data_IF_595864708073
#
_entry.id   IF_595864708073
#
_cell.length_a   1.000
_cell.length_b   1.000
_cell.length_c   1.000
_cell.angle_alpha   90.00
_cell.angle_beta   90.00
_cell.angle_gamma   90.00
#
_symmetry.space_group_name_H-M   'P 1'
#
loop_
_entity.id
_entity.type
_entity.pdbx_description
1 polymer ?
#
# COMPACT_ATOMS: atom_id res chain seq x y z
N UNK A 1 -31.37 -17.28 12.61
CA UNK A 1 -30.34 -15.83 12.59
C UNK A 1 -29.09 -16.34 12.71
N UNK A 2 -28.80 -17.27 13.69
CA UNK A 2 -27.21 -17.95 13.42
C UNK A 2 -26.46 -18.09 12.26
N UNK A 3 -26.82 -19.01 11.24
CA UNK A 3 -26.49 -19.44 10.07
C UNK A 3 -26.13 -18.10 9.31
N UNK A 4 -26.66 -17.01 9.06
CA UNK A 4 -26.51 -15.62 8.54
C UNK A 4 -25.24 -15.00 8.61
N UNK A 5 -25.55 -14.75 10.40
CA UNK A 5 -24.00 -14.35 10.80
C UNK A 5 -23.00 -15.12 10.39
N UNK A 6 -22.54 -16.42 10.27
CA UNK A 6 -21.66 -17.79 9.43
C UNK A 6 -21.27 -17.33 8.49
N UNK A 7 -22.33 -17.03 7.57
CA UNK A 7 -21.93 -17.22 6.22
C UNK A 7 -21.46 -15.50 5.57
N UNK A 8 -21.87 -14.42 6.75
CA UNK A 8 -21.48 -12.83 6.44
C UNK A 8 -19.80 -12.50 7.05
N UNK A 9 -19.77 -13.42 8.13
CA UNK A 9 -18.44 -13.59 8.59
C UNK A 9 -16.94 -14.52 7.53
N UNK A 10 -17.40 -15.80 7.04
CA UNK A 10 -17.02 -16.33 6.48
C UNK A 10 -16.79 -15.51 4.84
N UNK A 11 -17.78 -14.45 4.53
CA UNK A 11 -17.62 -13.39 3.35
C UNK A 11 -16.18 -12.63 3.74
N UNK A 12 -16.92 -12.27 5.14
CA UNK A 12 -15.56 -11.10 5.22
C UNK A 12 -14.16 -11.98 5.23
N UNK A 13 -13.69 -13.38 5.52
CA UNK A 13 -12.75 -13.57 5.61
C UNK A 13 -11.97 -14.00 4.62
N UNK A 14 -13.03 -14.24 3.60
CA UNK A 14 -12.36 -14.47 1.94
C UNK A 14 -12.31 -12.96 1.48
N UNK A 15 -13.13 -12.42 1.60
CA UNK A 15 -12.61 -10.98 1.37
C UNK A 15 -10.78 -10.17 2.03
N UNK A 16 -10.56 -10.68 3.25
CA UNK A 16 -9.57 -10.14 3.69
C UNK A 16 -8.25 -11.26 3.14
N UNK A 17 -8.81 -12.10 3.07
CA UNK A 17 -7.61 -13.59 2.59
C UNK A 17 -7.35 -12.79 0.68
N UNK A 18 -8.18 -12.64 0.46
CA UNK A 18 -8.15 -12.03 -0.95
C UNK A 18 -7.12 -11.09 -1.21
N UNK A 19 -7.87 -10.21 -0.24
CA UNK A 19 -6.85 -8.77 0.00
C UNK A 19 -5.14 -8.75 0.14
N UNK A 20 -5.35 -9.85 1.16
CA UNK A 20 -3.84 -9.97 1.84
C UNK A 20 -3.03 -11.14 -0.02
N UNK A 21 -3.56 -11.73 -0.47
CA UNK A 21 -3.38 -12.32 -1.84
C UNK A 21 -2.59 -10.95 -2.46
N UNK A 22 -4.01 -9.82 -3.30
CA UNK A 22 -3.46 -8.98 -3.98
C UNK A 22 -2.18 -7.63 -3.54
N UNK A 23 -2.34 -7.55 -1.81
CA UNK A 23 -1.31 -6.90 -1.85
C UNK A 23 0.70 -7.66 -2.01
N UNK A 24 0.28 -8.85 -1.90
CA UNK A 24 1.61 -10.03 -1.88
C UNK A 24 2.03 -9.53 -3.58
N UNK A 25 0.88 -10.09 -4.20
CA UNK A 25 1.10 -9.77 -5.55
C UNK A 25 1.76 -8.40 -5.66
N UNK A 26 0.99 -7.48 -5.35
CA UNK A 26 1.44 -6.07 -5.48
C UNK A 26 2.98 -5.65 -4.58
N UNK A 27 3.33 -6.49 -3.76
CA UNK A 27 4.89 -6.67 -3.46
C UNK A 27 6.10 -6.90 -3.95
N UNK A 28 5.54 -8.47 -4.82
CA UNK A 28 5.91 -8.83 -5.78
C UNK A 28 6.46 -7.84 -6.72
N UNK A 29 5.66 -7.52 -7.36
CA UNK A 29 5.78 -6.48 -8.74
C UNK A 29 6.53 -5.32 -8.37
N UNK A 30 5.89 -4.76 -7.29
CA UNK A 30 6.66 -3.49 -6.89
C UNK A 30 8.33 -3.74 -6.61
N UNK A 31 8.79 -4.71 -5.62
CA UNK A 31 9.78 -5.33 -5.17
C UNK A 31 10.67 -5.34 -6.37
N UNK A 32 10.51 -6.37 -7.40
CA UNK A 32 11.12 -6.28 -9.04
C UNK A 32 11.41 -5.12 -9.91
N UNK A 33 10.26 -4.44 -9.71
CA UNK A 33 10.77 -3.01 -10.38
C UNK A 33 11.65 -1.88 -9.47
N UNK A 34 11.60 -2.52 -8.20
CA UNK A 34 12.42 -1.48 -7.67
C UNK A 34 13.70 -1.91 -7.91
N UNK A 35 14.61 -3.65 -7.70
CA UNK A 35 15.35 -4.18 -7.76
C UNK A 35 16.01 -3.79 -9.50
N UNK A 36 14.76 -3.58 -10.26
CA UNK A 36 15.53 -3.29 -11.76
C UNK A 36 15.37 -1.87 -11.79
N UNK A 37 14.83 -0.73 -11.05
CA UNK A 37 15.30 0.47 -10.97
C UNK A 37 16.69 1.37 -10.41
N UNK A 38 17.09 -0.04 -9.36
CA UNK A 38 18.16 1.11 -8.26
C UNK A 38 19.14 0.18 -9.18
N UNK A 39 19.49 -1.14 -9.78
CA UNK A 39 20.48 -1.76 -10.60
C UNK A 39 20.59 -1.20 -11.65
N UNK A 40 19.68 -0.39 -12.47
CA UNK A 40 20.05 0.26 -13.62
C UNK A 40 20.43 1.65 -13.19
N UNK A 41 19.89 2.22 -12.18
CA UNK A 41 20.48 3.22 -11.50
C UNK A 41 22.47 3.46 -11.10
N UNK A 42 22.29 2.06 -10.27
CA UNK A 42 23.84 2.01 -10.27
C UNK A 42 25.06 1.78 -11.45
N UNK A 43 24.66 1.04 -12.40
CA UNK A 43 24.98 0.38 -13.99
C UNK A 43 25.37 2.14 -14.26
N UNK A 44 24.63 2.99 -14.65
CA UNK A 44 24.47 4.18 -14.72
C UNK A 44 25.35 5.10 -14.22
N UNK A 45 25.46 4.99 -12.86
CA UNK A 45 26.35 6.36 -12.23
C UNK A 45 27.48 5.55 -11.97
N UNK A 46 28.17 4.22 -11.97
CA UNK A 46 29.42 3.78 -12.04
C UNK A 46 29.76 3.52 -13.59
N UNK A 47 28.97 3.31 -14.52
CA UNK A 47 29.23 3.21 -16.10
C UNK A 47 30.25 1.80 -16.25
N UNK A 48 29.41 0.82 -15.49
CA UNK A 48 29.44 -0.41 -15.58
C UNK A 48 28.36 -1.36 -15.94
N UNK A 49 28.18 -2.58 -15.64
CA UNK A 49 26.97 -3.50 -16.15
C UNK A 49 26.91 -4.64 -14.82
N UNK A 50 27.56 -4.95 -13.83
CA UNK A 50 27.53 -5.43 -13.12
C UNK A 50 25.71 -5.59 -12.37
N UNK A 51 25.14 -4.79 -12.06
CA UNK A 51 23.80 -4.71 -11.35
C UNK A 51 22.70 -5.54 -12.75
N UNK A 52 23.27 -5.49 -13.84
CA UNK A 52 22.27 -6.04 -14.94
C UNK A 52 22.89 -7.71 -13.92
N UNK A 53 23.68 -7.85 -14.62
CA UNK A 53 23.95 -9.21 -14.42
C UNK A 53 23.63 -9.83 -12.94
N UNK A 54 23.31 -9.09 -11.83
CA UNK A 54 23.58 -9.79 -10.80
C UNK A 54 21.77 -9.88 -10.74
N UNK A 55 21.02 -8.68 -11.48
CA UNK A 55 19.92 -8.83 -11.41
C UNK A 55 19.12 -10.28 -12.28
N UNK A 56 20.28 -10.42 -12.95
CA UNK A 56 19.91 -11.45 -14.03
C UNK A 56 19.82 -13.06 -12.72
N UNK A 57 20.32 -12.94 -12.18
CA UNK A 57 21.15 -14.14 -11.46
C UNK A 57 20.78 -14.53 -10.49
N UNK A 58 20.18 -13.40 -9.44
CA UNK A 58 19.64 -13.17 -7.92
C UNK A 58 18.08 -12.82 -8.50
N UNK A 59 17.54 -11.84 -8.55
CA UNK A 59 16.29 -10.86 -8.96
C UNK A 59 15.38 -11.94 -9.78
N UNK A 60 15.89 -11.97 -10.57
CA UNK A 60 15.21 -12.90 -11.86
C UNK A 60 14.84 -14.35 -11.31
N UNK A 61 15.81 -15.20 -10.51
CA UNK A 61 15.93 -16.53 -10.27
C UNK A 61 15.27 -16.64 -8.87
N UNK A 62 14.76 -15.16 -7.72
CA UNK A 62 14.72 -15.79 -7.04
C UNK A 62 12.98 -16.07 -6.73
N UNK A 63 12.85 -16.78 -5.55
CA UNK A 63 11.17 -17.61 -5.29
C UNK A 63 10.36 -16.29 -5.76
N UNK A 64 10.99 -14.90 -4.89
CA UNK A 64 9.25 -14.30 -5.24
C UNK A 64 8.93 -13.73 -6.56
N UNK A 65 9.56 -13.72 -7.55
CA UNK A 65 9.59 -13.82 -8.72
C UNK A 65 9.10 -14.90 -9.67
N UNK A 66 9.72 -16.01 -9.41
CA UNK A 66 9.40 -17.17 -10.08
C UNK A 66 7.92 -17.83 -9.60
N UNK A 67 7.54 -17.96 -8.40
CA UNK A 67 6.43 -18.44 -7.87
C UNK A 67 5.16 -17.99 -8.14
N UNK A 68 4.33 -18.80 -8.86
CA UNK A 68 2.81 -18.46 -9.72
C UNK A 68 2.39 -18.79 -8.65
N UNK A 69 2.28 -18.96 -7.10
CA UNK A 69 1.43 -19.88 -6.40
C UNK A 69 0.22 -18.77 -5.70
N UNK A 70 0.82 -17.09 -5.78
CA UNK A 70 -0.06 -16.47 -5.09
C UNK A 70 -1.16 -15.80 -6.43
N UNK A 71 -0.64 -16.02 -7.67
CA UNK A 71 -1.70 -15.83 -8.86
C UNK A 71 -2.41 -17.50 -9.10
N UNK A 72 -2.39 -18.28 -8.51
CA UNK A 72 -3.16 -19.34 -8.98
C UNK A 72 -4.19 -19.29 -7.74
N UNK A 73 -3.66 -18.57 -6.69
CA UNK A 73 -4.29 -18.85 -5.41
C UNK A 73 -5.75 -17.77 -5.32
N UNK A 74 -5.24 -16.46 -6.00
CA UNK A 74 -6.04 -15.76 -6.09
C UNK A 74 -7.32 -15.93 -7.33
N UNK A 75 -6.89 -16.70 -8.26
CA UNK A 75 -8.01 -17.39 -9.53
C UNK A 75 -8.75 -18.37 -8.29
N UNK A 76 -8.27 -19.37 -7.54
CA UNK A 76 -9.12 -20.47 -7.10
C UNK A 76 -10.04 -19.84 -5.83
N UNK A 77 -10.05 -18.24 -5.25
CA UNK A 77 -10.59 -17.90 -4.49
C UNK A 77 -11.34 -17.03 -5.23
N UNK A 78 -11.09 -16.43 -6.32
CA UNK A 78 -12.22 -15.44 -7.05
C UNK A 78 -13.19 -16.77 -7.63
N UNK A 79 -13.06 -17.98 -8.10
CA UNK A 79 -13.77 -18.80 -8.80
C UNK A 79 -14.58 -19.33 -7.38
N UNK A 80 -14.19 -19.56 -6.16
CA UNK A 80 -14.69 -20.32 -5.15
C UNK A 80 -15.86 -19.27 -4.43
N UNK A 81 -15.20 -17.88 -4.02
CA UNK A 81 -15.93 -16.60 -4.07
C UNK A 81 -17.73 -16.84 -4.79
N UNK A 82 -17.24 -16.56 -6.24
CA UNK A 82 -18.40 -16.71 -7.20
C UNK A 82 -19.27 -17.47 -7.31
N UNK A 83 -18.35 -19.10 -7.48
CA UNK A 83 -19.13 -19.99 -6.95
C UNK A 83 -20.39 -20.47 -6.17
N UNK A 84 -19.81 -20.34 -5.00
CA UNK A 84 -20.19 -20.91 -3.41
C UNK A 84 -20.94 -19.47 -2.88
N UNK A 85 -20.45 -18.46 -3.01
CA UNK A 85 -20.99 -17.40 -1.86
C UNK A 85 -21.99 -16.24 -2.25
N UNK A 86 -21.75 -15.95 -4.00
CA UNK A 86 -22.79 -15.59 -4.43
C UNK A 86 -23.37 -16.10 -5.67
N UNK A 87 -23.45 -17.13 -5.73
CA UNK A 87 -24.17 -18.37 -6.28
C UNK A 87 -24.08 -17.84 -8.27
N UNK A 88 -22.37 -17.62 -8.30
CA UNK A 88 -22.47 -17.56 -9.91
C UNK A 88 -22.34 -16.36 -10.26
N UNK A 89 -22.95 -15.27 -9.67
CA UNK A 89 -22.84 -13.37 -9.85
C UNK A 89 -21.44 -13.52 -9.46
N UNK A 90 -20.68 -13.16 -10.46
CA UNK A 90 -19.37 -13.07 -11.19
C UNK A 90 -19.08 -11.23 -10.51
N UNK A 91 -20.09 -10.52 -11.08
CA UNK A 91 -19.94 -9.07 -11.25
C UNK A 91 -20.26 -8.97 -9.95
N UNK A 92 -20.98 -9.52 -9.13
CA UNK A 92 -21.49 -8.99 -7.62
C UNK A 92 -20.17 -9.45 -6.85
N UNK A 93 -19.51 -10.64 -7.10
CA UNK A 93 -18.76 -11.30 -6.32
C UNK A 93 -17.75 -10.38 -6.53
N UNK A 94 -16.99 -10.04 -7.81
CA UNK A 94 -15.82 -9.27 -7.84
C UNK A 94 -16.38 -7.60 -7.01
N UNK A 95 -17.33 -7.12 -7.40
CA UNK A 95 -18.05 -5.85 -5.99
C UNK A 95 -17.32 -6.09 -5.06
N UNK A 96 -17.37 -7.15 -4.34
CA UNK A 96 -16.90 -7.60 -2.96
C UNK A 96 -15.88 -7.68 -2.64
N UNK A 97 -14.64 -7.76 -3.74
CA UNK A 97 -13.39 -8.90 -3.46
C UNK A 97 -12.51 -7.02 -4.21
N UNK A 98 -13.31 -6.35 -4.53
CA UNK A 98 -12.73 -5.15 -4.92
C UNK A 98 -11.78 -4.80 -4.04
N UNK A 99 -11.04 -4.95 -4.12
CA UNK A 99 -9.89 -3.92 -3.28
C UNK A 99 -9.57 -2.20 -3.28
N UNK A 100 -9.96 -1.73 -2.41
CA UNK A 100 -10.22 -0.01 -2.81
C UNK A 100 -9.15 0.50 -3.29
N UNK A 101 -8.35 1.15 -3.84
CA UNK A 101 -7.38 1.61 -4.36
C UNK A 101 -6.28 2.03 -3.20
N UNK A 102 -5.24 1.63 -3.30
CA UNK A 102 -4.27 1.22 -2.15
C UNK A 102 -3.90 2.94 -2.00
N UNK A 103 -4.20 4.06 -2.87
CA UNK A 103 -3.88 5.31 -2.40
C UNK A 103 -4.25 5.48 -1.30
N UNK A 104 -3.77 6.11 -0.15
CA UNK A 104 -4.06 6.70 0.89
C UNK A 104 -5.40 7.63 0.57
N UNK A 105 -6.80 7.40 0.49
CA UNK A 105 -7.78 8.62 0.44
C UNK A 105 -7.30 9.87 1.49
N UNK A 106 -6.46 11.22 0.96
CA UNK A 106 -6.13 11.73 1.68
C UNK A 106 -7.39 12.49 2.16
N UNK A 107 -7.12 12.46 3.24
CA UNK A 107 -8.54 13.23 4.28
C UNK A 107 -7.94 15.41 4.23
N UNK A 108 -9.05 15.60 3.19
CA UNK A 108 -8.69 17.11 3.09
C UNK A 108 -9.13 17.64 4.23
N UNK A 109 -9.94 17.54 5.04
CA UNK A 109 -10.50 18.22 6.31
C UNK A 109 -9.79 17.87 7.18
N UNK A 110 -8.41 16.86 7.45
CA UNK A 110 -7.67 16.55 8.58
C UNK A 110 -6.36 17.04 7.94
N UNK A 111 -5.76 17.57 6.42
CA UNK A 111 -4.50 18.78 6.32
C UNK A 111 -4.99 19.75 6.68
N UNK A 112 -6.00 20.17 6.11
CA UNK A 112 -6.49 21.88 6.34
C UNK A 112 -6.55 22.53 7.89
N UNK A 113 -6.84 21.43 8.65
CA UNK A 113 -6.82 21.82 10.33
C UNK A 113 -5.92 21.62 10.69
N UNK A 114 -5.00 20.89 10.37
CA UNK A 114 -3.36 20.43 10.19
C UNK A 114 -2.64 21.61 10.68
N UNK A 115 -2.81 22.33 8.42
CA UNK A 115 -2.06 23.71 8.45
C UNK A 115 -3.08 24.70 9.41
N UNK A 116 -4.46 25.06 9.61
CA UNK A 116 -4.75 25.98 10.70
C UNK A 116 -3.64 25.99 11.88
N UNK A 117 -3.93 24.99 12.79
CA UNK A 117 -3.24 24.89 13.84
C UNK A 117 -1.88 25.09 14.27
N UNK A 118 -0.78 24.48 13.16
CA UNK A 118 0.59 25.01 12.60
C UNK A 118 1.06 26.42 12.67
N UNK A 119 -0.21 27.02 11.94
CA UNK A 119 -0.12 28.70 11.06
C UNK A 119 -0.47 29.51 12.83
N UNK A 120 -1.66 28.78 13.64
CA UNK A 120 -1.32 29.32 15.02
C UNK A 120 -0.24 29.43 16.19
N UNK A 121 0.57 28.17 15.44
CA UNK A 121 1.28 27.86 16.56
C UNK A 121 2.57 29.02 16.56
N UNK A 122 2.72 28.69 15.20
CA UNK A 122 3.92 29.59 14.44
C UNK A 122 3.90 30.86 14.64
N UNK A 123 2.62 31.76 14.88
CA UNK A 123 2.38 32.50 15.33
C UNK A 123 2.44 32.71 16.61
N UNK A 124 2.27 32.36 17.45
CA UNK A 124 2.05 31.87 18.56
C UNK A 124 3.73 32.04 19.46
N UNK A 125 4.50 31.72 18.40
CA UNK A 125 6.07 30.87 18.93
C UNK A 125 6.62 32.54 18.29
N UNK A 126 6.50 33.12 16.93
CA UNK A 126 6.94 34.23 17.38
C UNK A 126 6.19 35.86 18.36
N UNK A 127 5.33 35.45 18.50
CA UNK A 127 4.76 35.99 19.66
C UNK A 127 5.60 36.19 21.17
N UNK A 128 5.63 35.09 21.45
CA UNK A 128 6.40 34.60 22.68
C UNK A 128 7.95 35.23 22.19
N UNK A 129 8.90 34.75 21.47
CA UNK A 129 10.09 35.80 20.85
C UNK A 129 10.12 37.28 21.03
N UNK A 130 9.44 37.62 20.49
CA UNK A 130 9.54 39.36 20.12
C UNK A 130 9.20 39.88 22.05
N UNK A 131 8.38 38.98 22.57
CA UNK A 131 8.07 39.29 23.83
C UNK A 131 9.26 39.26 24.55
N UNK A 132 10.07 37.53 24.73
CA UNK A 132 11.56 37.77 25.09
C UNK A 132 12.42 38.75 24.55
N UNK A 133 12.20 38.81 23.21
CA UNK A 133 13.81 40.02 23.10
C UNK A 133 13.63 41.26 23.33
N UNK A 134 11.88 41.76 23.42
CA UNK A 134 11.84 43.11 24.41
C UNK A 134 12.32 43.39 25.54
N UNK A 135 11.68 41.86 26.55
CA UNK A 135 11.93 41.76 27.94
C UNK A 135 13.23 41.81 28.21
N UNK A 136 14.11 41.53 27.26
CA UNK A 136 15.72 41.33 27.47
C UNK A 136 16.61 42.87 27.39
N UNK A 137 15.56 43.32 26.48
CA UNK A 137 16.23 45.08 26.10
C UNK A 137 15.85 45.98 26.92
N UNK A 138 14.63 45.84 27.73
CA UNK A 138 14.41 46.47 28.92
C UNK A 138 14.95 46.31 29.91
N UNK A 139 15.92 45.45 30.55
CA UNK A 139 16.33 45.06 31.45
C UNK A 139 17.81 45.50 31.84
#
# INVERSE_FOLDING_TARGET
>A
KKTFRKLHDLKLAFSEFYLSLVLLQNYQSLNFTGFRKILKKHDKLLRRNTGLLWRQQVVECAHFNTSRDVDDLITEVENIFTEKLEQGDRQKAMKRLRVPPLSEKYNPRGLFLFGLFFGVFLAQFIVILLTFCLNDTFL
#
